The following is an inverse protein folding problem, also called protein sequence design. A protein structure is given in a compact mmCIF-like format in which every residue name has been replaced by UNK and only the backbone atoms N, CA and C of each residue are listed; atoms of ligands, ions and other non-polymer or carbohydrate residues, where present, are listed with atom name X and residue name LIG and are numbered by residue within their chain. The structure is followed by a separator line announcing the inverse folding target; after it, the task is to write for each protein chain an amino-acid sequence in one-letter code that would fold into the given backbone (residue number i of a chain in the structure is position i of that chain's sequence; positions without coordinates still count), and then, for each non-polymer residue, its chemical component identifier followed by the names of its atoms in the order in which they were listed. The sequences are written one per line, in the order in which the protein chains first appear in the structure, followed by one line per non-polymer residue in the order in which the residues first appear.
data_IF_424268190866
#
_entry.id   IF_424268190866
#
_cell.length_a   1.000
_cell.length_b   1.000
_cell.length_c   1.000
_cell.angle_alpha   90.00
_cell.angle_beta   90.00
_cell.angle_gamma   90.00
#
_symmetry.space_group_name_H-M   'P 1'
#
loop_
_entity.id
_entity.type
_entity.pdbx_description
1 polymer ?
#
# COMPACT_ATOMS: atom_id res chain seq x y z
N UNK A 1 -7.11 -19.32 10.18
CA UNK A 1 -8.24 -18.40 9.10
C UNK A 1 -7.05 -17.31 8.49
N UNK A 2 -6.36 -16.42 9.45
CA UNK A 2 -5.73 -15.29 8.47
C UNK A 2 -4.65 -16.04 7.63
N UNK A 3 -3.97 -17.05 7.82
CA UNK A 3 -2.69 -17.46 7.26
C UNK A 3 -3.53 -18.22 5.61
N UNK A 4 -5.04 -18.58 5.55
CA UNK A 4 -5.35 -18.96 4.22
C UNK A 4 -5.73 -16.97 3.54
N UNK A 5 -5.51 -16.47 3.80
CA UNK A 5 -5.93 -14.76 3.29
C UNK A 5 -4.76 -13.96 3.07
N UNK A 6 -3.71 -14.49 3.91
CA UNK A 6 -2.38 -13.90 3.67
C UNK A 6 -1.60 -15.32 2.48
N UNK A 7 -2.45 -16.35 2.03
CA UNK A 7 -1.46 -17.08 0.82
C UNK A 7 -2.49 -16.41 -0.29
N UNK A 8 -3.69 -15.49 -0.26
CA UNK A 8 -3.76 -15.16 -1.29
C UNK A 8 -3.54 -13.65 -1.75
N UNK A 9 -2.89 -13.28 -0.83
CA UNK A 9 -2.39 -11.44 -0.48
C UNK A 9 -1.02 -12.08 -1.31
N UNK A 10 -0.28 -13.29 -1.31
CA UNK A 10 0.62 -13.39 -2.50
C UNK A 10 1.02 -13.25 -3.39
N UNK A 11 -0.52 -12.90 -4.48
CA UNK A 11 -0.70 -12.51 -5.71
C UNK A 11 -0.24 -10.92 -5.75
N UNK A 12 0.94 -10.78 -6.76
CA UNK A 12 1.16 -9.51 -7.23
C UNK A 12 -0.01 -8.39 -7.56
N UNK A 13 -1.27 -9.70 -8.38
CA UNK A 13 -2.07 -8.25 -8.81
C UNK A 13 -3.05 -7.30 -7.60
N UNK A 14 -3.38 -8.05 -6.23
CA UNK A 14 -3.95 -7.65 -5.16
C UNK A 14 -2.93 -6.75 -4.86
N UNK A 15 -1.36 -6.09 -5.05
CA UNK A 15 -0.44 -5.09 -5.07
C UNK A 15 -1.03 -4.16 -5.83
N UNK A 16 -0.90 -4.01 -6.85
CA UNK A 16 -1.47 -3.55 -7.80
C UNK A 16 -2.64 -2.99 -7.71
N UNK A 17 -3.49 -3.59 -7.47
CA UNK A 17 -4.95 -3.37 -7.76
C UNK A 17 -5.27 -1.94 -5.86
N UNK A 18 -4.12 -1.98 -5.06
CA UNK A 18 -4.04 -1.58 -3.76
C UNK A 18 -3.93 -0.45 -4.17
N UNK A 19 -3.06 -0.13 -5.34
CA UNK A 19 -2.58 1.34 -5.26
C UNK A 19 -3.61 2.10 -6.80
N UNK A 20 -3.97 1.31 -7.39
CA UNK A 20 -5.08 1.94 -8.32
C UNK A 20 -6.14 2.15 -7.09
N UNK A 21 -6.61 1.65 -5.89
CA UNK A 21 -7.47 2.04 -5.23
C UNK A 21 -7.16 3.56 -4.61
N UNK A 22 -6.08 3.29 -3.70
CA UNK A 22 -5.18 4.39 -3.58
C UNK A 22 -5.38 5.65 -4.18
N UNK A 23 -4.68 5.24 -5.47
CA UNK A 23 -5.16 6.95 -6.53
C UNK A 23 -7.29 7.23 -6.51
N UNK A 24 -8.01 6.30 -6.63
CA UNK A 24 -8.96 6.23 -6.70
C UNK A 24 -9.50 6.44 -6.04
N UNK A 25 -9.27 6.60 -4.40
CA UNK A 25 -9.33 7.33 -2.96
C UNK A 25 -8.71 8.90 -3.19
N UNK A 26 -7.57 9.01 -3.50
CA UNK A 26 -6.93 10.62 -3.80
C UNK A 26 -7.82 11.33 -4.77
N UNK A 27 -8.50 11.04 -5.91
CA UNK A 27 -8.69 11.30 -6.87
C UNK A 27 -10.66 12.34 -5.77
N UNK A 28 -10.88 10.68 -5.10
CA UNK A 28 -12.26 10.90 -4.55
C UNK A 28 -12.04 12.44 -3.36
N UNK A 29 -11.08 11.98 -2.63
CA UNK A 29 -10.69 12.97 -1.87
C UNK A 29 -10.26 14.64 -2.04
N UNK A 30 -9.30 14.69 -3.27
CA UNK A 30 -9.66 16.00 -4.44
C UNK A 30 -10.78 16.66 -5.20
N UNK A 31 -11.43 15.84 -5.52
CA UNK A 31 -12.87 16.42 -6.05
C UNK A 31 -13.77 16.67 -5.15
N UNK A 32 -13.79 16.03 -3.77
CA UNK A 32 -15.27 16.15 -2.37
C UNK A 32 -15.84 15.38 -3.14
N UNK A 33 -15.59 14.18 -3.84
CA UNK A 33 -16.50 13.31 -4.28
C UNK A 33 -16.53 12.42 -3.66
N UNK A 34 -17.89 12.25 -2.62
CA UNK A 34 -18.01 10.77 -1.59
C UNK A 34 -18.63 9.50 -2.37
N UNK A 35 -19.18 9.55 -3.48
CA UNK A 35 -19.29 8.41 -4.15
C UNK A 35 -17.69 7.54 -4.40
N UNK A 36 -17.47 8.27 -5.18
CA UNK A 36 -15.38 7.91 -5.22
C UNK A 36 -14.73 7.59 -4.03
N UNK A 37 -15.07 8.48 -2.38
CA UNK A 37 -14.58 8.10 -1.64
C UNK A 37 -14.90 6.58 -1.24
N UNK A 38 -16.15 6.87 -0.95
CA UNK A 38 -16.54 5.21 -0.63
C UNK A 38 -16.20 3.64 -1.33
N UNK A 39 -16.51 4.31 -2.61
CA UNK A 39 -16.08 2.75 -3.53
C UNK A 39 -14.85 2.57 -3.62
N UNK A 40 -13.56 3.97 -3.32
CA UNK A 40 -12.50 3.76 -3.08
C UNK A 40 -11.89 2.38 -1.73
N UNK A 41 -12.73 3.18 -0.56
CA UNK A 41 -12.50 2.58 0.58
C UNK A 41 -12.98 1.04 0.78
N UNK A 42 -13.96 1.05 0.00
CA UNK A 42 -14.02 -0.43 0.10
C UNK A 42 -14.01 -1.41 -0.86
N UNK A 43 -13.45 -0.68 -1.74
CA UNK A 43 -12.15 -1.66 -3.17
C UNK A 43 -10.97 -1.76 -2.13
N UNK A 44 -10.53 -0.84 -1.67
CA UNK A 44 -8.75 -1.11 -1.30
C UNK A 44 -9.35 -1.90 0.17
N UNK A 45 -10.54 -1.74 0.50
CA UNK A 45 -10.40 -2.60 2.33
C UNK A 45 -10.36 -4.28 1.62
N UNK A 46 -11.50 -4.25 0.45
CA UNK A 46 -11.55 -5.86 0.21
C UNK A 46 -10.72 -6.40 -1.01
N UNK A 47 -9.99 -5.39 -1.69
CA UNK A 47 -8.69 -6.22 -2.61
C UNK A 47 -8.03 -7.28 -2.08
N UNK A 48 -7.89 -7.47 -1.10
CA UNK A 48 -7.10 -8.47 -0.28
C UNK A 48 -7.99 -9.47 -0.81
N UNK A 49 -9.00 -9.99 -0.80
CA UNK A 49 -9.81 -11.49 -1.12
C UNK A 49 -10.37 -11.87 -2.29
N UNK A 50 -9.98 -10.50 -3.11
CA UNK A 50 -10.99 -10.66 -4.74
C UNK A 50 -9.57 -11.78 -5.25
N UNK A 51 -8.87 -11.82 -5.43
CA UNK A 51 -7.80 -12.83 -5.92
C UNK A 51 -7.44 -14.14 -5.67
N UNK A 52 -7.56 -15.37 -6.63
CA UNK A 52 -7.36 -16.45 -5.97
C UNK A 52 -5.86 -17.10 -5.66
N UNK A 53 -5.57 -18.02 -4.82
CA UNK A 53 -4.29 -18.44 -4.49
C UNK A 53 -3.59 -18.81 -5.91
N UNK A 54 -2.16 -17.85 -6.03
CA UNK A 54 -1.27 -18.15 -7.43
C UNK A 54 -1.18 -19.31 -7.69
N UNK A 55 -0.62 -19.49 -8.93
CA UNK A 55 -0.58 -21.17 -9.27
C UNK A 55 1.41 -21.04 -9.16
N UNK A 56 1.95 -19.89 -9.37
CA UNK A 56 3.20 -19.85 -9.44
C UNK A 56 3.73 -18.39 -8.54
N UNK A 57 4.41 -18.27 -7.86
CA UNK A 57 4.96 -17.39 -6.47
C UNK A 57 6.18 -16.94 -6.82
N UNK A 58 6.80 -15.83 -6.77
CA UNK A 58 8.35 -15.33 -6.86
C UNK A 58 8.58 -15.54 -5.28
N UNK A 59 9.92 -16.47 -4.83
CA UNK A 59 10.53 -16.73 -4.13
C UNK A 59 9.94 -15.36 -3.21
N UNK A 60 10.78 -14.58 -3.45
CA UNK A 60 10.88 -12.99 -2.75
C UNK A 60 9.83 -12.94 -1.91
N UNK A 61 8.23 -12.93 -2.75
CA UNK A 61 6.84 -12.72 -2.18
C UNK A 61 6.24 -13.46 -1.05
N UNK A 62 6.91 -15.05 -1.42
CA UNK A 62 6.90 -15.96 -0.17
C UNK A 62 7.33 -15.25 0.68
N UNK A 63 8.27 -15.03 0.69
CA UNK A 63 9.90 -14.59 2.19
C UNK A 63 9.21 -13.52 2.35
N UNK A 64 8.59 -12.54 2.07
CA UNK A 64 8.02 -11.29 2.83
C UNK A 64 6.58 -11.85 3.32
N UNK A 65 5.68 -12.71 3.05
CA UNK A 65 3.86 -13.03 3.32
C UNK A 65 4.71 -13.61 4.69
N UNK A 66 5.80 -14.73 4.35
CA UNK A 66 5.88 -15.06 5.74
C UNK A 66 6.73 -14.70 6.68
N UNK A 67 7.30 -13.65 7.06
CA UNK A 67 7.62 -12.90 8.01
C UNK A 67 6.78 -12.02 8.21
N UNK A 68 5.95 -11.44 7.67
CA UNK A 68 4.31 -10.52 8.05
C UNK A 68 3.64 -11.46 8.30
N UNK A 69 3.52 -12.43 8.56
CA UNK A 69 2.61 -14.00 9.28
C UNK A 69 3.30 -14.18 10.40
N UNK A 70 4.79 -14.21 10.69
CA UNK A 70 5.48 -14.06 11.51
C UNK A 70 5.28 -12.88 12.63
N UNK A 71 5.57 -11.80 11.98
CA UNK A 71 5.18 -10.29 12.73
C UNK A 71 4.22 -9.89 13.16
N UNK A 72 2.65 -10.86 12.10
CA UNK A 72 1.43 -10.40 12.72
C UNK A 72 1.10 -11.70 14.05
N UNK A 73 1.36 -12.93 14.22
CA UNK A 73 1.18 -13.36 15.19
C UNK A 73 1.83 -13.44 16.37
N UNK A 74 3.45 -12.67 16.36
CA UNK A 74 4.07 -12.00 17.49
C UNK A 74 3.03 -11.20 18.23
N UNK A 75 3.37 -11.33 19.77
CA UNK A 75 2.79 -10.70 20.49
C UNK A 75 2.14 -9.30 20.11
N UNK A 76 1.91 -8.22 20.83
CA UNK A 76 1.84 -6.81 20.77
C UNK A 76 2.93 -6.11 21.18
N UNK A 77 4.01 -5.77 20.57
CA UNK A 77 5.68 -5.24 21.13
C UNK A 77 5.20 -4.01 20.81
N UNK A 78 5.96 -3.17 22.01
CA UNK A 78 6.04 -1.67 21.40
C UNK A 78 5.89 -1.36 20.18
N UNK A 79 7.00 -1.58 19.80
CA UNK A 79 7.79 -1.36 18.29
C UNK A 79 6.41 -1.21 17.33
N UNK A 80 5.76 -2.43 17.37
CA UNK A 80 4.60 -2.80 16.17
C UNK A 80 3.77 -2.10 16.45
N UNK A 81 3.47 -1.75 17.77
CA UNK A 81 2.37 -0.80 17.81
C UNK A 81 2.61 0.78 17.48
N UNK A 82 3.84 1.12 17.29
CA UNK A 82 4.35 2.27 16.78
C UNK A 82 4.18 2.18 15.37
N UNK A 83 4.32 0.75 14.58
CA UNK A 83 4.30 1.00 13.61
C UNK A 83 3.20 0.85 12.41
N UNK A 84 2.46 -0.37 13.55
CA UNK A 84 1.13 -0.05 12.60
C UNK A 84 0.15 1.63 13.11
N UNK A 85 0.57 2.39 14.35
CA UNK A 85 -0.22 4.12 14.29
C UNK A 85 0.61 4.84 13.53
N UNK A 86 1.79 4.61 12.94
CA UNK A 86 2.66 5.72 11.65
C UNK A 86 1.89 5.06 10.75
N UNK A 87 1.91 4.04 10.29
CA UNK A 87 0.87 3.33 8.83
C UNK A 87 -0.38 4.03 9.33
N UNK A 88 -1.41 4.25 9.87
CA UNK A 88 -2.83 4.63 9.90
C UNK A 88 -2.62 6.33 9.65
N UNK A 89 -2.11 6.79 10.36
CA UNK A 89 -2.03 8.35 10.94
C UNK A 89 -1.50 8.76 9.58
N UNK A 90 0.01 7.91 8.99
CA UNK A 90 0.45 8.15 7.25
C UNK A 90 -0.76 8.32 6.28
N UNK A 91 -1.39 7.41 6.42
CA UNK A 91 -2.92 7.15 5.46
C UNK A 91 -4.12 8.27 5.45
N UNK A 92 -4.28 8.75 6.98
CA UNK A 92 -4.69 9.96 7.00
C UNK A 92 -4.32 11.38 6.33
N UNK A 93 -2.93 11.35 6.51
CA UNK A 93 -2.18 12.55 6.24
C UNK A 93 -2.27 12.68 5.05
N UNK A 94 -2.15 11.36 4.16
CA UNK A 94 -2.11 11.49 2.77
C UNK A 94 -3.86 12.26 2.50
N UNK A 95 -4.63 11.39 2.24
CA UNK A 95 -6.02 11.67 2.16
C UNK A 95 -6.43 13.36 2.58
N UNK A 96 -5.72 13.60 4.00
CA UNK A 96 -5.80 15.20 3.88
C UNK A 96 -5.20 15.93 3.59
N UNK A 97 -4.21 15.76 2.77
CA UNK A 97 -3.52 16.67 1.88
C UNK A 97 -4.19 16.91 0.64
N UNK A 98 -4.38 15.76 -0.14
CA UNK A 98 -5.78 15.62 -0.97
C UNK A 98 -6.70 16.59 -1.01
N UNK A 99 -7.61 16.31 0.40
CA UNK A 99 -9.29 16.54 0.94
C UNK A 99 -8.45 18.24 0.55
N UNK A 100 -7.44 18.74 1.07
CA UNK A 100 -6.99 20.19 1.07
C UNK A 100 -6.71 20.92 0.11
N UNK A 101 -6.34 20.24 -1.22
CA UNK A 101 -5.56 20.30 -2.45
C UNK A 101 -4.12 20.66 -2.55
N UNK A 102 -4.15 19.74 -1.28
CA UNK A 102 -1.89 19.84 -0.77
C UNK A 102 -1.40 18.60 -1.93
N UNK A 103 -1.42 18.93 -2.81
CA UNK A 103 -0.46 17.95 -3.82
C UNK A 103 1.06 17.92 -3.43
N UNK A 104 1.82 18.48 -3.53
CA UNK A 104 3.30 18.58 -3.04
C UNK A 104 3.02 17.68 -1.83
N UNK A 105 2.74 17.88 -0.84
CA UNK A 105 2.63 17.40 0.25
C UNK A 105 1.94 16.23 0.47
N UNK A 106 0.80 15.67 -0.59
CA UNK A 106 0.45 14.56 -0.70
C UNK A 106 1.36 13.83 -1.74
N UNK A 107 1.77 14.06 -2.37
CA UNK A 107 3.27 13.01 -3.07
C UNK A 107 4.24 12.61 -1.82
N UNK A 108 4.50 13.93 -1.37
CA UNK A 108 5.42 13.67 -0.16
C UNK A 108 5.45 12.82 0.40
N UNK A 109 4.17 12.97 1.42
CA UNK A 109 3.53 11.78 2.08
C UNK A 109 3.52 10.20 1.86
N UNK A 110 3.25 10.46 0.25
CA UNK A 110 3.11 9.05 -0.46
C UNK A 110 4.64 8.42 -0.88
N UNK A 111 5.58 9.16 -1.07
CA UNK A 111 6.98 9.01 -1.07
C UNK A 111 7.42 8.39 0.20
N UNK A 112 6.64 8.90 1.20
CA UNK A 112 7.33 8.74 2.95
C UNK A 112 6.87 7.19 3.23
N UNK A 113 5.39 6.84 2.77
CA UNK A 113 5.08 5.45 2.85
C UNK A 113 5.62 4.52 2.28
N UNK A 114 6.03 4.85 0.82
CA UNK A 114 6.81 3.67 0.23
C UNK A 114 7.67 3.10 0.80
N UNK A 115 8.84 4.42 1.26
CA UNK A 115 10.03 4.36 1.69
C UNK A 115 10.02 3.24 3.17
N UNK A 116 9.18 3.46 3.63
CA UNK A 116 9.02 2.77 5.14
C UNK A 116 8.65 1.40 4.82
N UNK A 117 7.89 0.93 3.94
CA UNK A 117 7.72 -0.57 3.29
C UNK A 117 9.03 -0.74 2.62
N UNK A 118 9.80 0.03 1.93
CA UNK A 118 10.99 -0.59 1.31
C UNK A 118 11.40 -0.94 2.23
N UNK A 119 12.11 -0.04 3.31
CA UNK A 119 12.59 -0.17 4.49
C UNK A 119 12.14 -1.35 5.47
N UNK A 120 10.77 -1.48 5.64
CA UNK A 120 10.47 -2.75 6.26
C UNK A 120 10.83 -3.95 5.47
N UNK A 121 10.30 -3.85 4.22
CA UNK A 121 11.27 -5.32 3.33
C UNK A 121 12.36 -5.48 3.55
N UNK A 122 13.64 -4.86 3.24
CA UNK A 122 14.73 -4.91 3.66
C UNK A 122 15.02 -5.43 4.83
N UNK A 123 14.36 -4.98 6.01
CA UNK A 123 14.92 -5.47 7.47
C UNK A 123 14.45 -6.96 7.32
N UNK A 124 13.25 -7.38 6.55
CA UNK A 124 12.56 -9.09 6.53
C UNK A 124 13.24 -9.48 5.68
N UNK A 125 13.46 -9.21 4.81
CA UNK A 125 13.94 -9.84 3.16
C UNK A 125 15.43 -9.61 2.79
N UNK A 126 16.33 -10.68 3.09
CA UNK A 126 17.69 -10.42 2.66
C UNK A 126 17.93 -10.29 1.53
N UNK A 127 16.72 -11.01 0.77
CA UNK A 127 17.06 -11.11 -0.94
C UNK A 127 16.34 -9.97 -1.49
N UNK A 128 16.67 -8.76 -0.94
CA UNK A 128 15.49 -8.23 -1.72
C UNK A 128 15.78 -7.16 -2.89
N UNK A 129 16.80 -7.23 -3.60
CA UNK A 129 16.99 -6.95 -5.01
C UNK A 129 15.79 -6.50 -5.75
N UNK A 130 14.87 -7.52 -6.12
CA UNK A 130 14.13 -7.57 -6.93
C UNK A 130 12.68 -6.68 -6.54
N UNK A 131 12.18 -6.86 -5.36
CA UNK A 131 11.41 -6.28 -4.48
C UNK A 131 11.86 -4.63 -4.58
N UNK A 132 12.80 -4.29 -4.01
CA UNK A 132 13.63 -2.92 -4.10
C UNK A 132 13.18 -2.09 -5.33
N UNK A 133 13.26 -2.60 -6.57
CA UNK A 133 12.90 -2.52 -8.14
C UNK A 133 11.55 -2.68 -8.50
N UNK A 134 10.98 -3.25 -8.06
CA UNK A 134 9.39 -3.14 -7.87
C UNK A 134 8.92 -2.22 -6.88
N UNK A 135 9.14 -2.05 -5.46
CA UNK A 135 8.78 -0.90 -5.27
C UNK A 135 9.05 0.76 -5.82
N UNK A 136 10.32 0.40 -6.31
CA UNK A 136 10.86 2.18 -7.22
C UNK A 136 9.85 2.24 -8.32
N UNK A 137 9.96 1.15 -8.81
CA UNK A 137 8.63 1.34 -10.27
C UNK A 137 7.79 1.67 -10.13
N UNK A 138 7.15 1.22 -8.80
CA UNK A 138 5.87 1.25 -8.58
C UNK A 138 5.58 2.80 -8.04
N UNK A 139 6.78 3.04 -7.35
CA UNK A 139 6.36 4.34 -6.62
C UNK A 139 6.34 5.34 -7.75
N UNK A 140 7.67 5.50 -8.51
CA UNK A 140 7.60 6.45 -10.32
C UNK A 140 6.19 6.14 -10.80
N UNK A 141 5.38 5.33 -10.95
CA UNK A 141 3.82 4.84 -11.58
C UNK A 141 2.90 5.64 -10.72
N UNK A 142 3.33 5.39 -9.25
CA UNK A 142 2.01 6.06 -8.91
C UNK A 142 2.18 7.55 -8.50
N UNK A 143 3.32 8.15 -8.05
CA UNK A 143 3.63 10.15 -8.21
C UNK A 143 3.28 10.46 -9.97
N UNK A 144 3.85 9.32 -10.79
CA UNK A 144 3.56 10.00 -12.36
C UNK A 144 2.09 10.06 -12.65
N UNK A 145 1.13 9.02 -12.23
CA UNK A 145 -0.31 9.30 -12.29
C UNK A 145 -0.79 10.08 -11.61
N UNK A 146 -0.36 10.35 -10.46
CA UNK A 146 -1.15 11.19 -9.39
C UNK A 146 -0.79 12.73 -10.13
N UNK A 147 0.39 12.89 -10.59
CA UNK A 147 0.92 14.22 -11.19
C UNK A 147 0.48 14.51 -12.80
N UNK A 148 0.16 13.76 -13.04
CA UNK A 148 -0.49 13.62 -14.17
C UNK A 148 -2.21 13.62 -14.35
N UNK A 149 -2.67 12.97 -13.08
CA UNK A 149 -4.29 13.30 -12.74
C UNK A 149 -4.49 14.81 -12.24
N UNK A 150 -3.47 15.64 -11.39
CA UNK A 150 -3.99 16.47 -10.17
C UNK A 150 -3.07 17.50 -11.36
N UNK A 151 -2.36 17.80 -11.82
CA UNK A 151 -2.14 18.81 -12.89
C UNK A 151 -3.29 19.41 -14.31
N UNK A 152 -3.78 18.28 -14.42
CA UNK A 152 -4.96 18.66 -15.06
C UNK A 152 -6.15 18.95 -14.61
N UNK A 153 -6.79 18.71 -13.28
CA UNK A 153 -8.07 18.77 -12.78
C UNK A 153 -8.12 20.02 -11.94
#
# INVERSE_FOLDING_TARGET
MLEKLLQRHRNPLSWITSLIFLITLCLGMWLHNFILITVGIICFATSWFWFPKPKTTFKWSEQLIEAEIEFLEQSLQGSKAVAMVFMAVLMVMILAAFWFHKLLIGLLLVEIGLLFQLIWAIFMVRKAKKLIMTIIITTILVVGVLLIMFVYV
#
